data_IF_502115108683
#
_entry.id   IF_502115108683
#
_cell.length_a   1.000
_cell.length_b   1.000
_cell.length_c   1.000
_cell.angle_alpha   90.00
_cell.angle_beta   90.00
_cell.angle_gamma   90.00
#
_symmetry.space_group_name_H-M   'P 1'
#
loop_
_entity.id
_entity.type
_entity.pdbx_description
1 polymer ?
#
# COMPACT_ATOMS: atom_id res chain seq x y z
N UNK A 1 15.70 -24.77 3.60
CA UNK A 1 15.24 -23.95 2.53
C UNK A 1 15.86 -22.70 2.37
N UNK A 2 15.98 -22.24 1.19
CA UNK A 2 16.51 -20.49 0.95
C UNK A 2 15.56 -19.72 0.90
N UNK A 3 15.43 -18.38 1.39
CA UNK A 3 14.65 -17.32 1.57
C UNK A 3 15.81 -16.15 0.91
N UNK A 4 15.23 -15.41 -0.13
CA UNK A 4 16.26 -14.24 -0.38
C UNK A 4 17.86 -14.98 -0.19
N UNK A 5 18.32 -15.83 -0.86
CA UNK A 5 19.52 -16.08 -0.48
C UNK A 5 19.79 -16.68 0.83
N UNK A 6 19.25 -16.78 2.22
CA UNK A 6 19.54 -16.82 3.38
C UNK A 6 19.48 -18.09 4.17
N UNK A 7 20.20 -18.97 4.27
CA UNK A 7 19.11 -20.41 4.89
C UNK A 7 18.17 -20.37 5.87
N UNK A 8 17.51 -20.64 6.22
CA UNK A 8 15.90 -20.51 6.74
C UNK A 8 16.54 -20.90 8.40
N UNK A 9 17.45 -21.85 8.21
CA UNK A 9 17.85 -22.02 9.97
C UNK A 9 18.88 -20.32 10.52
N UNK A 10 19.38 -19.53 9.22
CA UNK A 10 20.31 -18.75 9.86
C UNK A 10 18.80 -17.25 9.68
N UNK A 11 18.08 -17.01 9.17
CA UNK A 11 17.40 -16.43 9.42
C UNK A 11 16.27 -16.75 10.63
N UNK A 12 16.08 -18.01 11.22
CA UNK A 12 15.41 -17.81 11.86
C UNK A 12 16.49 -17.39 13.37
N UNK A 13 17.57 -18.12 13.51
CA UNK A 13 18.49 -17.16 14.42
C UNK A 13 18.86 -15.89 14.26
N UNK A 14 18.70 -14.87 13.47
CA UNK A 14 18.18 -13.43 12.99
C UNK A 14 17.35 -12.49 13.36
N UNK A 15 16.17 -13.66 13.75
CA UNK A 15 14.55 -13.14 14.00
C UNK A 15 14.44 -12.80 12.31
N UNK A 16 14.11 -13.15 11.33
CA UNK A 16 14.39 -12.87 9.92
C UNK A 16 13.49 -13.88 9.44
N UNK A 17 12.51 -14.73 9.64
CA UNK A 17 12.25 -16.03 8.96
C UNK A 17 11.02 -15.22 8.45
N UNK A 18 9.98 -14.72 8.73
CA UNK A 18 8.73 -14.34 8.65
C UNK A 18 8.91 -13.59 7.61
N UNK A 19 9.89 -12.35 8.08
CA UNK A 19 9.58 -11.22 6.95
C UNK A 19 10.32 -11.68 5.81
N UNK A 20 11.28 -12.25 5.52
CA UNK A 20 12.10 -13.07 4.66
C UNK A 20 11.38 -14.31 3.48
N UNK A 21 10.59 -14.99 4.33
CA UNK A 21 9.35 -15.77 3.68
C UNK A 21 8.27 -14.85 3.18
N UNK A 22 7.32 -13.62 3.78
CA UNK A 22 6.53 -13.33 3.34
C UNK A 22 7.02 -12.28 1.90
N UNK A 23 7.81 -12.00 2.16
CA UNK A 23 8.58 -10.85 1.32
C UNK A 23 8.89 -11.83 -0.21
N UNK A 24 9.79 -12.96 0.05
CA UNK A 24 9.39 -14.04 -1.19
C UNK A 24 8.59 -14.68 -1.77
N UNK A 25 7.55 -14.68 -0.89
CA UNK A 25 6.09 -15.62 -1.21
C UNK A 25 5.56 -15.12 -1.80
N UNK A 26 5.34 -13.24 -1.93
CA UNK A 26 4.60 -12.59 -2.98
C UNK A 26 3.97 -12.80 -4.63
N UNK A 27 5.04 -13.11 -5.22
CA UNK A 27 4.83 -13.14 -6.40
C UNK A 27 3.69 -14.89 -6.25
N UNK A 28 4.11 -15.56 -5.57
CA UNK A 28 3.19 -17.05 -6.25
C UNK A 28 1.67 -16.41 -4.75
N UNK A 29 2.12 -15.81 -4.13
CA UNK A 29 0.55 -15.46 -3.20
C UNK A 29 -0.55 -14.23 -4.29
N UNK A 30 0.64 -13.24 -5.09
CA UNK A 30 -0.41 -12.96 -6.04
C UNK A 30 -1.04 -13.79 -6.95
N UNK A 31 -0.26 -14.74 -7.87
CA UNK A 31 -1.33 -15.96 -8.53
C UNK A 31 -2.25 -16.34 -7.47
N UNK A 32 -2.03 -16.86 -6.66
CA UNK A 32 -3.19 -17.48 -5.42
C UNK A 32 -4.30 -16.26 -5.17
N UNK A 33 -4.15 -15.52 -5.30
CA UNK A 33 -4.99 -13.99 -4.86
C UNK A 33 -5.88 -14.14 -5.77
N UNK A 34 -4.87 -13.90 -7.32
CA UNK A 34 -6.13 -14.01 -8.25
C UNK A 34 -7.09 -15.06 -8.93
N UNK A 35 -6.46 -16.32 -8.38
CA UNK A 35 -7.10 -17.71 -8.76
C UNK A 35 -8.47 -17.84 -7.60
N UNK A 36 -8.25 -16.95 -6.88
CA UNK A 36 -9.38 -17.27 -5.42
C UNK A 36 -10.65 -15.49 -5.76
N UNK A 37 -9.52 -14.81 -6.65
CA UNK A 37 -10.47 -13.39 -7.11
C UNK A 37 -11.13 -14.13 -8.01
N UNK A 38 -11.10 -14.78 -8.84
CA UNK A 38 -11.97 -15.53 -9.99
C UNK A 38 -12.63 -16.43 -9.45
N UNK A 39 -12.85 -16.85 -8.32
CA UNK A 39 -14.09 -17.91 -8.15
C UNK A 39 -15.33 -16.91 -7.40
N UNK A 40 -14.51 -15.73 -6.82
CA UNK A 40 -15.71 -14.99 -6.07
C UNK A 40 -15.90 -13.87 -7.03
N UNK A 41 -15.86 -13.69 -8.53
CA UNK A 41 -15.85 -13.22 -9.67
C UNK A 41 -17.34 -12.62 -9.51
N UNK A 42 -18.13 -13.23 -10.06
CA UNK A 42 -20.02 -12.83 -10.14
C UNK A 42 -20.40 -12.65 -8.57
N UNK A 43 -20.00 -13.37 -7.25
CA UNK A 43 -20.25 -12.71 -6.31
C UNK A 43 -20.01 -10.87 -6.13
N UNK A 44 -18.71 -10.85 -6.15
CA UNK A 44 -18.36 -9.90 -6.38
C UNK A 44 -18.97 -8.47 -6.82
N UNK A 45 -18.81 -9.21 -7.91
CA UNK A 45 -19.22 -8.38 -9.29
C UNK A 45 -21.04 -7.95 -8.81
N UNK A 46 -21.71 -8.82 -8.40
CA UNK A 46 -23.07 -8.67 -8.37
C UNK A 46 -23.13 -7.55 -6.85
N UNK A 47 -22.97 -7.79 -5.70
CA UNK A 47 -22.56 -7.20 -4.51
C UNK A 47 -21.98 -5.86 -4.70
N UNK A 48 -21.26 -5.36 -5.41
CA UNK A 48 -20.67 -3.91 -5.63
C UNK A 48 -21.25 -3.25 -6.59
N UNK A 49 -22.25 -3.87 -7.81
CA UNK A 49 -23.24 -3.18 -8.86
C UNK A 49 -24.47 -2.69 -7.29
N UNK A 50 -24.72 -3.93 -6.97
CA UNK A 50 -25.76 -3.59 -5.90
C UNK A 50 -25.35 -2.32 -4.91
N UNK A 51 -24.33 -1.87 -4.08
CA UNK A 51 -23.95 -1.64 -3.36
C UNK A 51 -23.61 0.24 -3.64
N UNK A 52 -23.92 0.38 -4.86
CA UNK A 52 -23.61 1.52 -5.64
C UNK A 52 -24.62 1.80 -6.58
N UNK A 53 -25.91 1.22 -6.63
CA UNK A 53 -26.85 1.50 -7.53
C UNK A 53 -27.74 2.66 -6.97
N UNK A 54 -27.63 3.30 -5.71
CA UNK A 54 -28.60 4.20 -5.35
C UNK A 54 -27.43 5.57 -5.58
N UNK A 55 -27.79 6.46 -6.48
CA UNK A 55 -27.32 8.05 -6.79
C UNK A 55 -27.87 8.93 -6.12
N UNK A 56 -27.11 10.10 -5.21
CA UNK A 56 -25.19 9.65 -5.84
C UNK A 56 -24.84 8.92 -4.96
N UNK A 57 -24.04 8.13 -5.07
CA UNK A 57 -23.28 6.88 -4.54
C UNK A 57 -21.46 7.44 -4.43
N UNK A 58 -21.01 6.63 -3.51
CA UNK A 58 -19.64 7.30 -2.96
C UNK A 58 -18.76 5.89 -2.70
N UNK A 59 -17.28 5.87 -3.21
CA UNK A 59 -16.65 5.10 -2.76
C UNK A 59 -15.43 5.45 -1.64
N UNK A 60 -15.53 4.71 -0.70
CA UNK A 60 -14.68 5.13 0.42
C UNK A 60 -13.50 4.02 0.45
N UNK A 61 -12.20 4.37 0.35
CA UNK A 61 -11.11 3.24 0.85
C UNK A 61 -10.51 3.60 1.46
N UNK A 62 -10.24 2.19 2.95
CA UNK A 62 -10.20 2.65 4.11
C UNK A 62 -9.16 1.38 4.79
N UNK A 63 -8.40 1.90 5.82
CA UNK A 63 -7.56 1.21 6.57
C UNK A 63 -6.44 1.89 7.51
N UNK A 64 -6.25 1.34 8.30
CA UNK A 64 -4.80 2.09 9.44
C UNK A 64 -3.71 2.00 8.65
N UNK A 65 -2.49 2.69 8.88
CA UNK A 65 -1.07 2.49 8.54
C UNK A 65 -1.09 1.89 7.14
N UNK A 66 0.14 0.90 7.19
CA UNK A 66 -0.14 0.40 5.65
C UNK A 66 -1.54 0.03 4.63
N UNK A 67 -2.15 0.00 5.81
CA UNK A 67 -3.64 -0.40 5.14
C UNK A 67 -4.69 0.50 4.59
N UNK A 68 -4.28 2.33 4.99
CA UNK A 68 -4.71 3.10 4.48
C UNK A 68 -3.80 3.54 3.55
N UNK A 69 -2.87 3.57 3.13
CA UNK A 69 -1.84 3.56 1.82
C UNK A 69 -2.35 2.80 0.67
N UNK A 70 -3.05 1.19 1.19
CA UNK A 70 -3.76 0.96 -0.65
C UNK A 70 -4.78 1.72 -1.03
N UNK A 71 -5.84 2.73 -0.12
CA UNK A 71 -6.66 3.35 -0.50
C UNK A 71 -5.83 4.32 -1.29
N UNK A 72 -4.54 4.91 -1.20
CA UNK A 72 -4.34 6.21 -1.81
C UNK A 72 -3.45 5.93 -2.90
N UNK A 73 -3.07 4.65 -2.86
CA UNK A 73 -2.25 4.17 -4.20
C UNK A 73 -3.57 3.76 -5.22
N UNK A 74 -4.68 3.19 -4.75
CA UNK A 74 -5.89 2.97 -5.47
C UNK A 74 -7.28 4.30 -6.15
N UNK A 75 -6.94 4.66 -5.10
CA UNK A 75 -8.08 6.01 -5.35
C UNK A 75 -8.22 6.11 -6.39
N UNK A 76 -7.39 6.85 -7.66
CA UNK A 76 -7.30 7.58 -8.36
C UNK A 76 -7.71 6.48 -9.70
N UNK A 77 -7.24 5.74 -9.39
CA UNK A 77 -7.18 4.29 -10.62
C UNK A 77 -9.30 3.83 -10.40
N UNK A 78 -9.36 3.89 -9.08
CA UNK A 78 -10.21 3.12 -8.91
C UNK A 78 -11.90 4.32 -9.32
N UNK A 79 -11.93 5.79 -9.04
CA UNK A 79 -12.61 6.40 -9.54
C UNK A 79 -12.51 6.59 -11.52
N UNK A 80 -11.04 6.17 -11.96
CA UNK A 80 -11.15 6.82 -13.24
C UNK A 80 -11.39 5.44 -14.09
N UNK A 81 -11.43 4.34 -13.36
CA UNK A 81 -11.91 2.84 -13.90
C UNK A 81 -14.03 3.03 -13.38
N UNK A 82 -14.15 3.41 -12.67
CA UNK A 82 -15.40 3.39 -12.32
C UNK A 82 -16.20 4.13 -12.47
N UNK A 83 -15.98 5.20 -12.93
CA UNK A 83 -16.82 6.82 -12.68
C UNK A 83 -17.24 7.45 -11.20
N UNK A 84 -17.26 7.01 -10.35
CA UNK A 84 -17.41 7.27 -8.88
C UNK A 84 -16.71 7.58 -8.19
N UNK A 85 -17.05 9.14 -7.63
CA UNK A 85 -16.57 10.01 -6.25
C UNK A 85 -15.70 8.93 -5.29
N UNK A 86 -14.69 8.77 -5.35
CA UNK A 86 -13.77 8.01 -4.85
C UNK A 86 -12.76 8.34 -3.76
N UNK A 87 -12.40 8.23 -2.66
CA UNK A 87 -11.65 8.64 -1.80
C UNK A 87 -11.26 7.71 -0.80
N UNK A 88 -9.69 8.30 -0.65
CA UNK A 88 -9.13 7.18 0.21
C UNK A 88 -9.31 8.12 1.50
N UNK A 89 -9.63 7.33 2.64
CA UNK A 89 -9.35 8.06 3.83
C UNK A 89 -9.20 7.08 4.96
N UNK A 90 -8.16 7.33 5.70
CA UNK A 90 -7.88 6.62 7.12
C UNK A 90 -9.18 6.51 7.85
N UNK A 91 -8.73 4.89 8.41
CA UNK A 91 -9.61 4.85 9.83
C UNK A 91 -9.60 5.49 10.51
N UNK A 92 -7.80 6.16 11.17
CA UNK A 92 -7.98 6.73 12.32
C UNK A 92 -8.83 8.29 12.05
N UNK A 93 -8.58 9.34 11.02
CA UNK A 93 -9.05 10.32 10.60
C UNK A 93 -10.81 10.06 10.76
N UNK A 94 -11.60 9.26 9.86
CA UNK A 94 -12.62 8.72 10.16
C UNK A 94 -13.01 8.58 11.72
N UNK A 95 -12.16 8.10 12.41
CA UNK A 95 -12.72 7.96 13.58
C UNK A 95 -12.80 9.50 14.68
N UNK A 96 -11.86 10.44 14.50
CA UNK A 96 -11.38 11.79 14.96
C UNK A 96 -12.56 12.47 14.21
N UNK A 97 -13.36 12.20 12.99
CA UNK A 97 -13.64 13.51 12.07
C UNK A 97 -14.53 12.65 11.69
N UNK A 98 -15.50 11.74 11.72
CA UNK A 98 -16.63 11.25 11.24
C UNK A 98 -17.72 12.15 10.18
N UNK A 99 -18.09 13.21 10.59
CA UNK A 99 -19.15 14.43 10.16
C UNK A 99 -18.36 14.74 8.86
N UNK A 100 -16.66 14.47 8.33
CA UNK A 100 -16.90 14.98 7.53
C UNK A 100 -16.57 14.14 6.26
N UNK A 101 -16.64 12.62 6.47
CA UNK A 101 -16.90 11.77 5.59
C UNK A 101 -18.45 11.33 5.10
N UNK A 102 -19.25 11.42 6.19
CA UNK A 102 -20.32 10.35 6.31
C UNK A 102 -21.59 10.87 5.86
N UNK A 103 -21.41 12.17 6.01
CA UNK A 103 -23.06 13.11 5.88
C UNK A 103 -23.69 12.87 4.45
N UNK A 104 -24.80 12.12 4.78
CA UNK A 104 -26.14 12.43 4.05
C UNK A 104 -25.97 11.22 2.26
N UNK A 105 -25.27 9.98 2.29
CA UNK A 105 -24.51 9.76 1.27
C UNK A 105 -24.95 8.53 1.18
N UNK A 106 -25.16 7.61 0.15
CA UNK A 106 -24.90 6.65 0.07
C UNK A 106 -23.59 5.69 -0.62
N UNK A 107 -22.96 4.93 0.17
CA UNK A 107 -21.43 4.71 0.13
C UNK A 107 -21.29 3.14 0.43
N UNK A 108 -20.20 2.65 -0.29
CA UNK A 108 -19.83 1.71 -0.46
C UNK A 108 -18.11 2.30 0.30
N UNK A 109 -17.94 1.50 1.91
CA UNK A 109 -17.11 1.38 2.28
C UNK A 109 -16.25 0.09 1.93
N UNK A 110 -14.79 0.19 1.31
CA UNK A 110 -14.06 -0.97 1.25
C UNK A 110 -12.72 -0.81 1.92
N UNK A 111 -12.76 -1.43 3.13
CA UNK A 111 -12.10 -1.63 4.55
C UNK A 111 -10.99 -2.75 3.98
N UNK A 112 -9.88 -2.71 4.05
CA UNK A 112 -8.45 -2.90 3.94
C UNK A 112 -7.75 -3.32 4.95
N UNK A 113 -7.50 -4.71 5.59
CA UNK A 113 -6.82 -4.90 7.39
C UNK A 113 -6.25 -6.35 6.99
N UNK A 114 -4.99 -6.22 7.67
CA UNK A 114 -4.26 -6.82 7.85
C UNK A 114 -4.94 -8.87 8.95
N UNK A 115 -4.89 -8.22 10.21
CA UNK A 115 -5.77 -8.69 11.20
C UNK A 115 -6.74 -8.77 11.24
N UNK A 116 -6.94 -7.34 11.08
CA UNK A 116 -9.11 -7.70 11.34
C UNK A 116 -9.39 -7.02 12.61
N UNK A 117 -7.93 -6.62 13.24
CA UNK A 117 -8.44 -6.10 14.99
C UNK A 117 -7.68 -5.03 15.47
N UNK A 118 -7.73 -4.26 14.31
CA UNK A 118 -7.53 -2.62 14.89
C UNK A 118 -8.73 -1.89 15.62
N UNK A 119 -8.82 -1.39 16.82
CA UNK A 119 -9.85 -0.81 17.14
C UNK A 119 -10.68 0.63 16.34
N UNK A 120 -9.94 0.96 15.55
CA UNK A 120 -10.63 2.34 14.41
C UNK A 120 -11.04 1.53 13.32
N UNK A 121 -10.57 0.38 12.54
CA UNK A 121 -10.91 0.19 12.03
C UNK A 121 -11.99 -0.65 12.19
N UNK A 122 -12.84 -1.21 13.25
CA UNK A 122 -14.01 -1.78 13.58
C UNK A 122 -14.88 -0.57 14.03
N UNK A 123 -14.30 0.81 14.63
CA UNK A 123 -14.95 2.04 14.99
C UNK A 123 -15.57 2.55 13.64
N UNK A 124 -14.25 2.37 12.53
CA UNK A 124 -15.25 3.35 11.11
C UNK A 124 -16.02 2.39 10.99
N UNK A 125 -16.34 1.09 10.69
CA UNK A 125 -17.49 0.44 10.48
C UNK A 125 -18.71 0.81 11.55
N UNK A 126 -18.59 0.64 12.52
CA UNK A 126 -19.63 1.26 13.14
C UNK A 126 -20.19 2.87 13.27
N UNK A 127 -19.29 3.79 13.11
CA UNK A 127 -19.88 5.31 12.35
C UNK A 127 -20.46 5.42 11.08
N UNK A 128 -20.41 4.52 9.73
CA UNK A 128 -20.54 4.51 8.90
C UNK A 128 -21.90 3.91 8.96
N UNK A 129 -22.10 2.67 10.06
CA UNK A 129 -23.46 2.14 10.14
C UNK A 129 -24.49 3.31 10.63
N UNK A 130 -23.88 4.57 11.30
CA UNK A 130 -24.76 5.56 12.37
C UNK A 130 -25.21 6.37 11.61
N UNK A 131 -24.07 7.03 10.53
CA UNK A 131 -24.31 8.19 10.12
C UNK A 131 -24.66 8.14 8.77
N UNK A 132 -24.26 7.21 7.99
CA UNK A 132 -24.88 7.05 6.67
C UNK A 132 -26.22 6.45 6.44
N UNK A 133 -26.81 7.65 5.46
CA UNK A 133 -27.95 7.17 4.62
C UNK A 133 -28.04 5.72 4.32
N UNK A 134 -27.75 5.10 3.56
CA UNK A 134 -27.27 3.72 3.02
C UNK A 134 -25.74 3.01 3.04
N UNK A 135 -25.25 2.23 3.89
CA UNK A 135 -23.76 1.74 3.94
C UNK A 135 -23.79 0.23 3.04
N UNK A 136 -23.00 0.08 2.47
CA UNK A 136 -22.55 -0.90 1.88
C UNK A 136 -21.21 -1.79 2.62
N UNK A 137 -20.66 -2.43 2.98
CA UNK A 137 -19.05 -2.72 3.50
C UNK A 137 -18.70 -4.20 2.70
N UNK A 138 -17.41 -3.84 1.52
CA UNK A 138 -17.09 -4.58 1.24
C UNK A 138 -15.51 -4.67 2.36
N UNK A 139 -14.82 -6.12 2.79
CA UNK A 139 -13.67 -6.02 3.65
C UNK A 139 -13.04 -7.37 2.89
N UNK A 140 -11.75 -6.38 2.77
CA UNK A 140 -10.65 -7.27 1.89
C UNK A 140 -9.88 -7.44 3.65
N UNK A 141 -9.65 -9.00 3.79
CA UNK A 141 -8.96 -8.61 4.99
C UNK A 141 -8.11 -10.47 4.62
N UNK A 142 -6.88 -10.39 5.68
CA UNK A 142 -6.06 -11.21 5.74
C UNK A 142 -6.35 -12.63 6.88
N UNK A 143 -7.23 -12.35 7.95
CA UNK A 143 -7.40 -12.91 8.75
C UNK A 143 -9.19 -13.22 9.31
N UNK A 144 -9.51 -14.96 9.34
CA UNK A 144 -10.38 -14.98 9.08
C UNK A 144 -11.26 -15.05 10.73
N UNK A 145 -10.32 -15.00 11.37
CA UNK A 145 -10.60 -14.66 13.02
C UNK A 145 -11.04 -13.16 13.16
N UNK A 146 -10.39 -12.13 12.11
CA UNK A 146 -10.34 -10.54 12.89
C UNK A 146 -11.88 -10.16 12.96
N UNK A 147 -12.05 -9.57 14.09
CA UNK A 147 -13.06 -8.38 14.58
C UNK A 147 -13.68 -7.98 13.15
N UNK A 148 -13.14 -7.55 12.09
CA UNK A 148 -13.84 -6.82 10.59
C UNK A 148 -14.57 -7.98 9.72
N UNK A 149 -13.81 -9.61 9.91
CA UNK A 149 -14.26 -10.30 9.03
C UNK A 149 -15.21 -11.09 9.82
N UNK A 150 -14.96 -11.22 11.35
CA UNK A 150 -16.28 -11.62 12.27
C UNK A 150 -17.91 -10.86 12.01
N UNK A 151 -17.48 -9.67 12.08
CA UNK A 151 -18.86 -8.67 11.89
C UNK A 151 -19.16 -7.97 10.40
N UNK A 152 -18.39 -8.54 9.70
CA UNK A 152 -18.92 -8.54 8.11
C UNK A 152 -20.00 -9.49 7.27
N UNK A 153 -20.14 -10.53 8.65
CA UNK A 153 -21.22 -11.70 8.03
C UNK A 153 -22.79 -11.23 8.53
N UNK A 154 -22.67 -10.19 7.45
CA UNK A 154 -24.01 -9.93 7.45
C UNK A 154 -24.74 -9.18 5.82
N UNK A 155 -26.09 -8.93 5.67
CA UNK A 155 -26.85 -9.02 4.47
C UNK A 155 -26.06 -7.94 3.54
N UNK A 156 -25.56 -6.50 4.15
CA UNK A 156 -24.96 -5.31 3.54
C UNK A 156 -23.43 -5.17 3.23
N UNK A 157 -23.05 -6.49 3.54
CA UNK A 157 -21.52 -6.74 3.72
C UNK A 157 -20.78 -8.09 3.02
N UNK A 158 -19.93 -8.25 2.27
CA UNK A 158 -18.93 -8.81 1.59
C UNK A 158 -17.46 -9.22 2.30
N UNK A 159 -17.08 -10.36 2.38
CA UNK A 159 -15.95 -10.32 3.38
C UNK A 159 -15.02 -11.23 2.11
N UNK A 160 -14.21 -10.42 1.45
CA UNK A 160 -13.23 -11.09 1.04
C UNK A 160 -11.67 -11.61 1.44
N UNK A 161 -11.71 -13.02 1.58
CA UNK A 161 -10.57 -13.29 2.68
C UNK A 161 -9.70 -13.41 1.77
N UNK A 162 -8.12 -13.07 1.71
CA UNK A 162 -7.50 -13.46 1.00
C UNK A 162 -6.34 -14.81 1.58
N UNK A 163 -5.33 -15.27 0.66
CA UNK A 163 -5.16 -16.70 1.19
C UNK A 163 -4.17 -16.47 2.58
N UNK A 164 -4.32 -17.44 3.08
CA UNK A 164 -3.70 -17.70 4.29
C UNK A 164 -2.06 -17.08 4.72
N UNK A 165 -1.56 -17.30 3.81
CA UNK A 165 0.05 -16.70 3.37
C UNK A 165 -0.19 -15.27 3.41
N UNK A 166 -0.92 -14.28 2.94
CA UNK A 166 -1.36 -13.13 3.49
C UNK A 166 -1.21 -12.54 4.52
N UNK A 167 -1.48 -13.41 5.78
CA UNK A 167 -1.46 -12.90 7.20
C UNK A 167 -0.18 -12.92 7.46
N UNK A 168 0.97 -11.78 7.43
CA UNK A 168 2.42 -11.90 7.66
C UNK A 168 1.99 -11.83 9.33
N UNK A 169 3.08 -12.83 9.67
CA UNK A 169 3.72 -12.54 11.15
C UNK A 169 4.54 -11.81 11.09
N UNK A 170 5.44 -11.03 10.82
CA UNK A 170 6.30 -10.48 11.13
C UNK A 170 5.30 -9.07 11.64
N UNK A 171 6.08 -8.34 12.11
CA UNK A 171 5.39 -6.68 12.74
C UNK A 171 5.12 -6.02 11.10
N UNK A 172 5.70 -6.16 10.21
CA UNK A 172 5.97 -5.09 9.05
C UNK A 172 4.97 -5.62 8.29
N UNK A 173 3.90 -5.05 7.81
CA UNK A 173 2.98 -5.61 6.53
C UNK A 173 3.82 -6.07 5.30
N UNK A 174 3.89 -6.86 4.52
CA UNK A 174 4.58 -7.37 3.13
C UNK A 174 3.96 -7.69 2.15
N UNK A 175 3.62 -9.28 2.54
CA UNK A 175 2.76 -9.90 1.66
C UNK A 175 1.07 -9.37 1.78
N UNK A 176 0.77 -9.52 2.83
CA UNK A 176 -0.89 -8.48 3.55
C UNK A 176 -0.80 -7.34 3.04
N UNK A 177 0.14 -6.35 2.63
CA UNK A 177 0.02 -5.21 1.87
C UNK A 177 -0.48 -5.30 0.34
N UNK A 178 0.50 -6.00 -0.36
CA UNK A 178 0.60 -6.45 -2.08
C UNK A 178 -0.52 -6.95 -2.72
N UNK A 179 -1.12 -7.72 -1.73
CA UNK A 179 -2.47 -9.12 -2.11
C UNK A 179 -3.58 -8.45 -1.55
N UNK A 180 -3.84 -6.98 -0.72
CA UNK A 180 -5.10 -6.48 -0.55
C UNK A 180 -5.03 -5.62 -1.77
N UNK A 181 -3.75 -4.53 -2.03
CA UNK A 181 -3.67 -3.85 -2.87
C UNK A 181 -4.05 -4.60 -4.15
N UNK A 182 -3.77 -5.78 -4.63
CA UNK A 182 -3.82 -6.63 -5.87
C UNK A 182 -5.79 -6.46 -5.81
N UNK A 183 -5.95 -7.06 -4.66
CA UNK A 183 -7.80 -7.57 -4.77
C UNK A 183 -8.36 -6.23 -4.74
N UNK A 184 -8.15 -5.03 -4.59
CA UNK A 184 -8.58 -3.57 -4.66
C UNK A 184 -8.70 -3.42 -6.36
N UNK A 185 -7.07 -3.66 -6.83
CA UNK A 185 -7.08 -3.32 -8.44
C UNK A 185 -7.99 -4.31 -9.06
N UNK A 186 -7.76 -5.50 -8.96
CA UNK A 186 -8.67 -6.29 -9.67
C UNK A 186 -10.51 -6.37 -9.14
N UNK A 187 -10.50 -5.51 -7.87
CA UNK A 187 -12.03 -4.86 -8.25
C UNK A 187 -12.52 -3.66 -9.08
N UNK A 188 -11.58 -2.97 -8.91
CA UNK A 188 -11.66 -1.65 -10.28
C UNK A 188 -11.61 -1.74 -11.57
N UNK A 189 -10.89 -3.29 -11.72
CA UNK A 189 -10.71 -3.70 -13.27
C UNK A 189 -12.05 -4.69 -13.37
N UNK A 190 -12.78 -5.35 -12.64
CA UNK A 190 -13.95 -5.99 -12.45
C UNK A 190 -14.99 -5.53 -12.66
N UNK A 191 -15.31 -4.05 -12.49
CA UNK A 191 -16.27 -2.92 -12.63
C UNK A 191 -16.38 -2.49 -14.39
N UNK A 192 -14.80 -2.47 -14.63
CA UNK A 192 -15.29 -2.13 -16.36
C UNK A 192 -15.09 -3.32 -17.05
N UNK A 193 -15.30 -4.71 -16.82
CA UNK A 193 -15.44 -5.91 -17.00
C UNK A 193 -13.88 -6.50 -17.20
N UNK A 194 -12.91 -6.42 -17.38
CA UNK A 194 -11.82 -6.40 -17.94
C UNK A 194 -11.13 -7.40 -16.88
N UNK A 195 -10.65 -8.39 -18.14
CA UNK A 195 -9.34 -9.29 -17.69
C UNK A 195 -8.07 -8.60 -17.13
N UNK A 196 -7.75 -9.43 -16.14
CA UNK A 196 -6.44 -9.39 -15.61
C UNK A 196 -5.45 -10.36 -15.07
N UNK A 197 -5.04 -11.35 -15.61
CA UNK A 197 -4.52 -12.40 -15.82
C UNK A 197 -2.99 -12.18 -15.99
N UNK A 198 -3.36 -11.44 -17.43
CA UNK A 198 -1.72 -11.32 -17.94
C UNK A 198 -1.33 -10.50 -17.19
N UNK A 199 -2.27 -9.55 -16.94
CA UNK A 199 -1.15 -8.85 -15.77
C UNK A 199 -0.33 -8.85 -14.78
N UNK A 200 -1.31 -9.97 -13.60
CA UNK A 200 -1.12 -10.60 -13.00
C UNK A 200 0.08 -11.70 -13.07
N UNK A 201 0.56 -12.07 -13.68
CA UNK A 201 1.39 -13.05 -14.42
C UNK A 201 2.55 -12.18 -14.31
N UNK A 202 2.56 -11.14 -15.49
CA UNK A 202 3.74 -10.39 -15.47
C UNK A 202 4.15 -9.35 -14.22
N UNK A 203 3.08 -8.62 -13.09
CA UNK A 203 3.39 -8.54 -12.05
C UNK A 203 4.53 -9.66 -11.25
N UNK A 204 3.85 -11.40 -11.31
CA UNK A 204 4.55 -11.98 -10.45
C UNK A 204 5.85 -12.17 -10.66
N UNK A 205 6.04 -12.17 -12.64
CA UNK A 205 7.32 -12.20 -13.05
C UNK A 205 8.53 -11.02 -12.95
N UNK A 206 7.34 -9.77 -12.97
CA UNK A 206 8.34 -8.53 -12.29
C UNK A 206 8.74 -8.30 -11.06
N UNK A 207 8.27 -8.81 -10.04
CA UNK A 207 8.52 -9.22 -8.56
C UNK A 207 9.70 -10.06 -8.62
N UNK A 208 9.76 -10.83 -9.05
CA UNK A 208 10.53 -12.37 -9.17
C UNK A 208 12.27 -11.90 -9.68
N UNK A 209 11.79 -10.94 -11.11
CA UNK A 209 13.17 -10.17 -11.45
C UNK A 209 13.41 -9.05 -10.68
N UNK A 210 13.15 -8.50 -9.77
CA UNK A 210 13.86 -8.06 -9.15
C UNK A 210 14.24 -8.86 -8.15
N UNK A 211 13.74 -9.75 -7.45
CA UNK A 211 14.20 -10.54 -6.53
C UNK A 211 15.54 -11.22 -7.10
N UNK A 212 15.20 -11.87 -8.13
CA UNK A 212 16.11 -12.75 -8.58
C UNK A 212 17.59 -11.63 -8.98
N UNK A 213 17.57 -10.52 -10.04
CA UNK A 213 18.32 -9.62 -10.45
C UNK A 213 19.09 -8.65 -9.71
N UNK A 214 18.43 -8.68 -8.69
CA UNK A 214 19.25 -7.00 -8.12
C UNK A 214 18.90 -7.03 -6.53
N UNK A 215 18.48 -8.28 -5.82
CA UNK A 215 18.52 -8.52 -4.48
C UNK A 215 20.07 -8.29 -3.52
N UNK A 216 21.45 -8.78 -4.45
CA UNK A 216 22.76 -8.54 -4.19
C UNK A 216 22.95 -6.82 -4.09
N UNK A 217 22.57 -6.33 -5.10
CA UNK A 217 22.39 -4.84 -5.01
C UNK A 217 21.69 -4.09 -4.20
N UNK A 218 20.67 -4.24 -4.00
CA UNK A 218 20.10 -3.99 -2.99
C UNK A 218 20.42 -4.06 -1.31
N UNK A 219 20.70 -5.24 -1.24
CA UNK A 219 21.72 -5.70 0.05
C UNK A 219 23.00 -4.64 0.32
N UNK A 220 23.37 -4.94 -1.09
CA UNK A 220 24.78 -3.88 -0.99
C UNK A 220 24.61 -1.67 -0.71
N UNK A 221 23.87 -1.83 -1.15
CA UNK A 221 23.14 -0.89 -1.11
C UNK A 221 22.78 -0.46 0.49
N UNK A 222 21.86 -1.29 1.45
CA UNK A 222 21.20 -1.47 2.35
C UNK A 222 22.68 -1.29 3.48
N UNK A 223 23.88 -2.19 2.67
CA UNK A 223 25.35 -1.48 3.50
C UNK A 223 25.44 -0.83 3.85
N UNK A 224 25.05 0.61 3.32
CA UNK A 224 25.58 1.79 2.21
C UNK A 224 25.20 2.58 4.28
N UNK A 225 25.89 3.79 4.60
CA UNK A 225 25.83 4.34 5.53
C UNK A 225 25.05 5.39 5.44
N UNK A 226 24.11 5.22 4.89
CA UNK A 226 22.87 6.28 4.77
C UNK A 226 22.14 6.37 6.12
N UNK A 227 21.60 7.57 6.64
CA UNK A 227 20.52 8.07 7.89
C UNK A 227 19.48 8.61 7.05
N UNK A 228 19.43 8.64 6.04
CA UNK A 228 18.09 8.99 5.65
C UNK A 228 17.43 8.59 4.06
N UNK A 229 16.49 8.67 4.07
CA UNK A 229 15.89 7.85 2.64
C UNK A 229 14.64 9.10 2.53
N UNK A 230 14.93 8.84 0.86
CA UNK A 230 13.51 9.52 0.29
C UNK A 230 13.44 8.81 -1.03
N UNK A 231 11.72 8.21 -0.80
CA UNK A 231 10.85 7.62 -1.87
C UNK A 231 10.23 8.23 -2.63
N UNK A 232 10.11 8.29 -3.97
CA UNK A 232 9.31 9.78 -5.02
C UNK A 232 8.57 8.35 -5.61
N UNK A 233 7.08 8.69 -6.12
CA UNK A 233 6.09 8.08 -7.10
C UNK A 233 4.87 8.89 -7.30
N UNK A 234 4.71 8.94 -8.90
CA UNK A 234 3.74 9.80 -9.46
C UNK A 234 2.51 8.70 -9.40
N UNK A 235 1.12 9.42 -9.24
CA UNK A 235 0.06 8.37 -8.98
C UNK A 235 -0.37 8.05 -8.64
N UNK A 236 -0.44 6.62 -8.75
CA UNK A 236 -0.50 4.93 -7.76
C UNK A 236 1.08 4.44 -7.32
N UNK A 237 2.10 5.43 -7.46
CA UNK A 237 3.34 4.68 -6.87
C UNK A 237 3.66 6.09 -5.73
N UNK A 238 3.33 7.15 -6.01
CA UNK A 238 2.82 7.84 -4.63
C UNK A 238 2.38 7.46 -3.25
N UNK A 239 1.27 6.28 -3.63
CA UNK A 239 1.09 5.54 -2.31
C UNK A 239 1.62 4.31 -2.23
N UNK A 240 2.99 3.92 -2.78
CA UNK A 240 3.83 2.70 -2.94
C UNK A 240 5.25 3.55 -1.91
N UNK A 241 5.42 4.66 -2.63
CA UNK A 241 6.23 5.68 -2.13
C UNK A 241 6.05 6.18 -0.79
N UNK A 242 4.73 6.37 -0.03
CA UNK A 242 4.46 6.24 1.19
C UNK A 242 4.16 4.68 1.91
N UNK A 243 4.11 4.04 1.28
CA UNK A 243 4.69 2.80 1.98
C UNK A 243 6.05 2.14 1.86
N UNK A 244 6.38 2.56 1.12
CA UNK A 244 8.28 2.04 1.26
C UNK A 244 9.01 2.91 2.17
N UNK A 245 8.28 4.41 2.34
CA UNK A 245 9.27 4.91 3.75
C UNK A 245 8.63 4.73 4.91
N UNK A 246 7.76 3.89 4.82
CA UNK A 246 6.71 3.04 6.52
C UNK A 246 7.86 2.16 6.66
N UNK A 247 7.93 0.90 5.77
CA UNK A 247 9.13 -0.04 5.43
C UNK A 247 10.42 -0.23 6.16
N UNK A 248 10.97 0.88 5.66
CA UNK A 248 12.09 1.14 5.97
C UNK A 248 12.29 1.87 6.82
N UNK A 249 11.88 2.51 7.76
CA UNK A 249 11.45 3.02 9.12
C UNK A 249 11.48 2.42 9.95
N UNK A 250 10.07 1.55 9.86
CA UNK A 250 9.80 0.37 10.98
C UNK A 250 11.03 -0.80 10.98
N UNK A 251 11.52 -1.00 10.07
CA UNK A 251 12.29 -1.80 10.17
C UNK A 251 13.54 -1.35 10.43
N UNK A 252 14.20 -0.15 10.23
CA UNK A 252 14.89 0.03 10.93
C UNK A 252 14.71 0.69 12.26
N UNK A 253 13.87 0.75 12.71
CA UNK A 253 13.00 1.13 14.05
C UNK A 253 13.62 2.51 14.65
N UNK A 254 13.41 3.64 13.17
CA UNK A 254 14.06 4.93 13.57
C UNK A 254 14.84 5.00 13.13
N UNK A 255 15.67 4.40 13.02
CA UNK A 255 17.36 4.58 12.95
C UNK A 255 17.95 5.20 11.37
N UNK A 256 16.96 5.03 10.40
CA UNK A 256 16.72 5.47 8.94
C UNK A 256 15.31 6.38 9.07
N UNK A 257 16.22 7.86 8.83
CA UNK A 257 14.73 8.62 8.82
C UNK A 257 14.10 9.09 7.31
N UNK A 258 13.05 8.08 7.28
CA UNK A 258 12.56 8.29 5.69
C UNK A 258 11.50 9.17 5.45
N UNK A 259 11.43 9.79 3.90
CA UNK A 259 10.37 10.67 3.48
C UNK A 259 9.91 9.95 2.35
N UNK A 260 8.24 10.51 1.40
CA UNK A 260 7.85 10.37 0.38
C UNK A 260 7.51 11.92 0.00
N UNK A 261 7.37 11.38 -1.38
CA UNK A 261 6.48 12.64 -2.11
C UNK A 261 6.43 12.10 -3.45
N UNK A 262 5.61 13.24 -4.28
CA UNK A 262 5.05 12.72 -5.78
C UNK A 262 6.75 14.00 -6.59
N UNK A 263 6.78 12.97 -7.78
CA UNK A 263 8.02 13.75 -8.10
C UNK A 263 8.32 15.50 -8.34
N UNK A 264 6.79 16.27 -8.47
CA UNK A 264 6.06 17.43 -9.10
C UNK A 264 6.58 18.20 -6.99
N UNK A 265 5.62 17.43 -6.33
CA UNK A 265 5.44 17.55 -5.26
C UNK A 265 6.73 17.98 -4.54
N UNK A 266 7.96 17.09 -4.02
CA UNK A 266 8.77 17.61 -3.87
C UNK A 266 9.73 18.44 -4.15
N UNK A 267 9.39 19.15 -5.13
CA UNK A 267 10.39 20.74 -6.03
C UNK A 267 9.87 21.76 -4.68
N UNK A 268 8.45 21.45 -3.91
CA UNK A 268 7.95 22.34 -3.11
C UNK A 268 8.12 22.84 -1.32
N UNK A 269 9.74 22.61 -1.17
CA UNK A 269 10.30 22.32 0.09
C UNK A 269 11.32 20.92 0.62
N UNK A 270 10.38 19.93 0.77
CA UNK A 270 10.45 18.60 0.42
C UNK A 270 11.87 18.15 0.54
N UNK A 271 12.33 18.57 -0.71
CA UNK A 271 13.72 18.29 -1.10
C UNK A 271 14.75 18.89 -0.53
N UNK A 272 14.11 19.78 0.58
CA UNK A 272 15.09 20.12 1.76
C UNK A 272 16.08 19.21 2.55
N UNK A 273 15.19 17.86 2.74
CA UNK A 273 15.44 16.81 3.90
C UNK A 273 17.01 16.12 2.88
N UNK A 274 17.18 16.06 1.72
CA UNK A 274 18.25 15.48 1.13
C UNK A 274 19.63 16.12 1.92
N UNK A 275 20.74 15.39 1.87
CA UNK A 275 21.77 15.62 2.40
C UNK A 275 22.98 14.68 1.89
N UNK A 276 24.48 14.03 2.23
CA UNK A 276 24.90 13.52 1.29
C UNK A 276 25.16 11.99 1.44
N UNK A 277 24.58 11.89 2.66
CA UNK A 277 23.89 10.41 3.61
C UNK A 277 22.72 10.19 3.15
N UNK A 278 21.72 10.65 2.33
CA UNK A 278 20.60 10.12 1.57
C UNK A 278 20.39 9.50 0.56
N UNK A 279 19.48 8.53 0.64
CA UNK A 279 19.45 7.13 -0.32
C UNK A 279 18.18 7.76 -1.25
N UNK A 280 18.27 7.92 -2.27
CA UNK A 280 16.75 8.28 -3.48
C UNK A 280 16.44 6.89 -4.08
N UNK A 281 15.14 7.01 -4.08
CA UNK A 281 14.45 5.92 -4.13
C UNK A 281 13.14 6.56 -5.64
N UNK A 282 13.42 5.86 -6.62
CA UNK A 282 12.44 7.17 -7.60
C UNK A 282 11.78 5.60 -8.32
N UNK A 283 10.25 5.59 -8.14
CA UNK A 283 9.08 4.59 -8.63
C UNK A 283 8.94 5.38 -9.58
N UNK A 284 9.24 4.98 -11.12
CA UNK A 284 8.63 5.96 -12.57
C UNK A 284 8.07 4.87 -12.77
N UNK A 285 6.54 5.63 -13.50
CA UNK A 285 5.64 5.45 -14.36
C UNK A 285 5.84 5.17 -15.83
N UNK A 286 4.84 4.45 -15.31
CA UNK A 286 5.18 3.62 -17.37
C UNK A 286 4.26 3.86 -17.87
N UNK A 287 3.76 5.56 -17.81
CA UNK A 287 2.75 6.52 -18.25
C UNK A 287 3.59 7.51 -19.00
N UNK A 288 3.86 7.83 -20.25
CA UNK A 288 4.61 8.20 -21.45
C UNK A 288 4.69 9.64 -20.85
N UNK A 289 2.94 10.52 -20.69
CA UNK A 289 3.02 11.71 -20.45
C UNK A 289 3.92 12.09 -18.90
N UNK A 290 3.57 11.15 -18.57
CA UNK A 290 4.44 11.09 -16.95
C UNK A 290 5.96 11.64 -16.84
N UNK A 291 6.66 10.64 -18.07
CA UNK A 291 8.03 10.13 -18.37
C UNK A 291 8.59 12.11 -18.26
N UNK A 292 8.47 12.74 -19.02
CA UNK A 292 9.25 14.03 -18.95
C UNK A 292 9.06 14.66 -17.12
N UNK A 293 8.21 14.90 -16.71
CA UNK A 293 8.15 15.42 -14.72
C UNK A 293 9.26 14.79 -14.10
N UNK A 294 9.62 13.29 -14.56
CA UNK A 294 10.06 12.48 -13.71
C UNK A 294 11.35 12.62 -14.37
N UNK A 295 12.09 12.76 -15.18
CA UNK A 295 13.19 13.00 -15.65
C UNK A 295 13.78 14.28 -15.68
N UNK A 296 13.30 15.28 -15.36
CA UNK A 296 13.20 16.90 -15.25
C UNK A 296 14.15 17.14 -13.70
N UNK A 297 13.02 16.03 -12.97
CA UNK A 297 13.04 16.01 -11.26
C UNK A 297 14.77 15.51 -11.02
N UNK A 298 15.35 14.27 -12.02
CA UNK A 298 16.07 13.22 -11.89
C UNK A 298 17.08 14.24 -11.84
N UNK A 299 17.60 14.62 -13.63
CA UNK A 299 18.07 15.88 -13.92
C UNK A 299 18.54 17.66 -13.12
N UNK A 300 17.38 17.53 -12.15
CA UNK A 300 17.31 18.70 -11.63
C UNK A 300 17.89 18.01 -10.02
N UNK A 301 17.77 17.31 -9.83
CA UNK A 301 18.29 16.12 -8.32
C UNK A 301 19.96 16.41 -8.80
N UNK A 302 20.45 16.11 -9.84
CA UNK A 302 21.28 15.82 -10.67
C UNK A 302 22.92 17.17 -10.66
N UNK A 303 22.16 18.11 -10.66
CA UNK A 303 22.16 19.43 -10.55
C UNK A 303 22.97 19.86 -9.02
N UNK A 304 22.07 19.63 -8.45
CA UNK A 304 22.32 19.88 -6.88
C UNK A 304 22.93 18.76 -5.73
N UNK A 305 22.58 18.98 -4.42
CA UNK A 305 23.03 17.42 -3.68
C UNK A 305 22.16 16.55 -4.44
N UNK A 306 22.90 15.30 -4.47
CA UNK A 306 22.28 14.25 -5.36
C UNK A 306 21.84 13.01 -3.73
N UNK A 307 22.50 13.41 -2.48
CA UNK A 307 22.69 12.00 -1.89
C UNK A 307 23.45 10.91 -2.26
N UNK A 308 23.59 9.96 -1.62
CA UNK A 308 24.56 9.10 -1.53
C UNK A 308 24.81 8.29 -2.94
N UNK A 309 22.91 7.91 -2.71
CA UNK A 309 22.79 6.87 -4.16
C UNK A 309 21.27 6.70 -4.73
N UNK A 310 21.22 6.65 -6.02
CA UNK A 310 19.87 7.22 -6.84
C UNK A 310 19.52 5.73 -6.86
N UNK A 311 18.83 5.15 -7.00
CA UNK A 311 17.67 4.26 -7.58
C UNK A 311 16.01 4.61 -8.20
N UNK A 312 16.75 3.94 -9.75
CA UNK A 312 15.33 4.24 -10.27
C UNK A 312 14.57 2.57 -10.36
N UNK A 313 13.72 2.72 -10.34
CA UNK A 313 12.37 1.13 -10.51
C UNK A 313 11.98 1.81 -11.56
N UNK A 314 11.80 0.89 -12.75
CA UNK A 314 11.18 1.36 -13.85
C UNK A 314 10.81 -0.01 -14.48
N UNK A 315 9.92 -0.11 -15.23
CA UNK A 315 9.74 -1.41 -16.15
C UNK A 315 10.73 -1.36 -17.60
N UNK A 316 10.60 -0.76 -18.11
CA UNK A 316 12.06 -0.60 -19.08
C UNK A 316 13.13 0.35 -19.00
N UNK A 317 14.43 -0.05 -19.30
CA UNK A 317 15.39 1.07 -19.27
C UNK A 317 14.90 2.20 -20.07
N UNK A 318 15.31 3.78 -19.27
CA UNK A 318 15.41 4.57 -19.63
C UNK A 318 16.87 5.35 -19.73
N UNK A 319 17.18 5.19 -21.19
CA UNK A 319 18.15 6.13 -21.42
C UNK A 319 18.17 7.66 -20.93
N UNK A 320 16.83 8.09 -20.80
CA UNK A 320 16.97 9.96 -20.46
C UNK A 320 16.98 10.17 -18.77
N UNK A 321 17.76 9.25 -18.05
CA UNK A 321 18.08 9.50 -16.96
C UNK A 321 18.92 9.04 -16.15
N UNK A 322 19.66 10.21 -15.66
CA UNK A 322 21.30 9.71 -14.62
C UNK A 322 20.78 9.54 -13.56
N UNK A 323 21.06 8.23 -12.95
CA UNK A 323 20.83 7.64 -11.89
C UNK A 323 21.93 6.16 -11.34
N UNK A 324 22.44 6.29 -10.23
CA UNK A 324 23.30 4.91 -9.85
C UNK A 324 22.85 3.41 -10.18
N UNK A 325 21.88 3.19 -10.02
CA UNK A 325 21.12 2.06 -10.62
C UNK A 325 19.67 1.94 -11.03
N UNK A 326 19.69 1.42 -12.26
CA UNK A 326 18.17 1.18 -12.60
C UNK A 326 17.54 -0.08 -12.21
N UNK A 327 17.16 -0.47 -11.63
CA UNK A 327 16.27 -1.73 -11.16
C UNK A 327 15.01 -1.96 -12.28
N UNK A 328 15.30 -2.47 -13.40
CA UNK A 328 14.46 -2.99 -14.89
C UNK A 328 13.45 -4.10 -14.03
N UNK A 329 12.40 -3.79 -14.00
CA UNK A 329 11.20 -5.40 -13.71
C UNK A 329 10.69 -5.81 -14.78
N UNK A 330 10.79 -5.52 -15.90
CA UNK A 330 10.27 -5.97 -17.21
C UNK A 330 10.66 -7.08 -17.35
N UNK A 331 10.16 -8.02 -18.49
CA UNK A 331 10.42 -8.64 -19.21
C UNK A 331 10.60 -7.78 -20.96
N UNK A 332 9.82 -6.57 -21.50
CA UNK A 332 9.74 -6.45 -22.86
C UNK A 332 8.62 -7.51 -23.47
N UNK A 333 8.14 -8.24 -22.76
CA UNK A 333 6.92 -9.06 -23.68
C UNK A 333 5.86 -8.15 -24.18
N UNK A 334 5.44 -7.59 -22.86
CA UNK A 334 3.81 -6.26 -23.08
C UNK A 334 3.93 -5.80 -21.77
N UNK A 335 3.64 -4.58 -21.95
CA UNK A 335 3.00 -3.15 -21.08
C UNK A 335 2.88 -3.71 -19.47
N UNK A 336 3.34 -3.39 -18.39
CA UNK A 336 2.28 -3.46 -17.45
C UNK A 336 1.92 -2.11 -16.77
N UNK A 337 0.24 -2.28 -16.39
CA UNK A 337 0.13 -0.95 -15.99
C UNK A 337 0.35 -0.12 -14.84
N UNK A 338 0.00 0.74 -14.72
CA UNK A 338 0.87 1.36 -13.62
C UNK A 338 0.48 1.06 -12.31
N UNK A 339 -0.80 0.53 -12.34
CA UNK A 339 -1.57 -0.25 -10.65
C UNK A 339 -0.64 -1.30 -10.66
N UNK A 340 -0.45 -2.03 -11.76
CA UNK A 340 0.29 -3.16 -11.28
C UNK A 340 1.94 -3.42 -10.72
N UNK A 341 2.49 -2.25 -11.85
CA UNK A 341 3.52 -1.88 -11.90
C UNK A 341 3.96 -1.36 -10.48
N UNK A 342 3.47 -0.60 -9.92
CA UNK A 342 3.42 -0.03 -8.56
C UNK A 342 2.94 -1.13 -7.86
N UNK A 343 2.57 -2.32 -7.70
CA UNK A 343 2.55 -3.65 -6.75
C UNK A 343 3.93 -4.07 -6.54
N UNK A 344 4.59 -4.22 -7.91
CA UNK A 344 6.23 -4.80 -8.15
C UNK A 344 6.95 -4.04 -7.48
N UNK A 345 6.61 -2.45 -7.47
CA UNK A 345 7.83 -1.59 -7.23
C UNK A 345 7.88 -1.88 -5.79
N UNK A 346 6.99 -2.03 -4.93
CA UNK A 346 6.89 -2.26 -3.47
C UNK A 346 7.89 -3.06 -2.96
N UNK A 347 8.30 -4.13 -3.51
CA UNK A 347 9.42 -5.40 -3.14
C UNK A 347 10.71 -4.66 -3.03
N UNK A 348 11.08 -3.39 -4.00
CA UNK A 348 12.33 -3.16 -4.06
C UNK A 348 13.06 -1.95 -2.27
N UNK A 349 11.39 -1.63 -2.04
CA UNK A 349 11.17 -1.37 -0.49
C UNK A 349 11.49 -2.04 0.80
N UNK A 350 11.10 -3.15 0.07
CA UNK A 350 10.44 -4.24 1.50
C UNK A 350 12.32 -4.65 1.35
N UNK A 351 12.68 -5.29 0.16
CA UNK A 351 14.13 -5.49 0.47
C UNK A 351 15.66 -4.59 0.98
N UNK A 352 14.98 -3.32 0.89
CA UNK A 352 15.96 -2.50 1.62
C UNK A 352 15.85 -2.27 3.10
N UNK A 353 14.45 -2.18 3.45
CA UNK A 353 14.15 -2.45 4.71
C UNK A 353 14.57 -3.71 5.73
N UNK A 354 14.55 -5.01 4.94
CA UNK A 354 14.95 -5.89 5.16
C UNK A 354 16.59 -6.00 5.04
N UNK A 355 17.28 -5.50 4.33
CA UNK A 355 18.83 -5.67 4.60
C UNK A 355 19.25 -4.89 5.36
N UNK A 356 19.00 -3.62 5.80
CA UNK A 356 19.18 -2.18 6.12
C UNK A 356 18.85 -2.43 7.75
N UNK A 357 17.79 -3.58 7.86
CA UNK A 357 17.28 -3.94 9.32
C UNK A 357 18.35 -4.87 9.94
N UNK A 358 18.94 -6.10 9.17
CA UNK A 358 19.99 -7.02 9.32
C UNK A 358 21.86 -6.45 9.23
N UNK A 359 21.86 -5.52 8.37
CA UNK A 359 22.90 -5.18 8.25
C UNK A 359 22.96 -3.57 10.26
N UNK A 360 21.84 -3.46 10.35
CA UNK A 360 22.05 -2.63 11.92
C UNK A 360 21.88 -3.63 12.61
N UNK A 361 21.88 -4.73 12.73
CA UNK A 361 21.88 -5.78 13.30
C UNK A 361 20.32 -5.78 14.32
N UNK A 362 19.33 -5.27 13.94
CA UNK A 362 17.93 -5.53 14.26
C UNK A 362 17.77 -6.89 13.94
N UNK A 363 16.28 -7.25 14.17
CA UNK A 363 15.38 -8.29 14.19
C UNK A 363 14.39 -7.82 13.27
N UNK A 364 14.09 -8.19 11.54
CA UNK A 364 13.19 -7.99 10.99
C UNK A 364 11.79 -8.28 11.06
N UNK A 365 11.64 -9.78 11.42
CA UNK A 365 10.32 -10.17 11.80
C UNK A 365 9.76 -9.47 13.45
N UNK A 366 10.46 -8.56 14.46
CA UNK A 366 10.06 -7.60 15.18
C UNK A 366 11.38 -6.72 15.53
N UNK A 367 11.30 -5.40 14.65
CA UNK A 367 12.51 -4.72 14.68
C UNK A 367 12.09 -3.77 15.51
N UNK A 368 11.48 -3.30 16.16
CA UNK A 368 10.95 -2.56 17.49
C UNK A 368 11.75 -3.29 18.62
N UNK A 369 13.05 -2.44 19.05
CA UNK A 369 14.20 -2.98 20.38
C UNK A 369 13.27 -2.04 21.65
N UNK A 370 12.45 -1.22 21.40
CA UNK A 370 11.80 -0.61 23.02
C UNK A 370 10.03 -1.45 22.96
N UNK A 371 9.23 -1.67 21.92
CA UNK A 371 8.06 -2.29 21.74
C UNK A 371 7.24 -0.89 21.72
N UNK A 372 7.76 0.28 20.98
CA UNK A 372 7.23 1.56 20.61
C UNK A 372 6.32 0.85 19.64
N UNK A 373 6.21 0.51 18.67
CA UNK A 373 5.55 -0.06 17.70
C UNK A 373 4.86 -1.37 17.89
N UNK A 374 4.16 -2.05 17.44
CA UNK A 374 3.43 -3.53 17.87
C UNK A 374 2.65 -3.94 16.54
N UNK A 375 2.75 -5.14 16.46
CA UNK A 375 1.84 -5.81 15.20
C UNK A 375 0.37 -5.58 15.19
N UNK A 376 -0.26 -5.73 16.03
CA UNK A 376 -1.70 -5.24 16.52
C UNK A 376 -1.43 -4.23 16.82
N UNK A 377 -1.95 -3.00 16.94
CA UNK A 377 -1.81 -1.27 17.81
C UNK A 377 -2.39 -2.20 19.21
N UNK A 378 -2.05 -1.26 20.40
CA UNK A 378 -2.40 -1.37 21.72
C UNK A 378 -2.63 -0.12 21.81
N UNK A 379 -3.56 0.22 23.01
CA UNK A 379 -3.21 1.20 24.02
C UNK A 379 -4.47 2.52 22.90
N UNK A 380 -5.08 2.00 22.23
CA UNK A 380 -6.21 2.56 21.37
C UNK A 380 -7.40 2.66 22.16
N UNK A 381 -7.89 4.31 22.82
CA UNK A 381 -8.76 3.92 23.58
C UNK A 381 -9.88 4.63 22.99
N UNK A 382 -11.00 4.22 22.71
CA UNK A 382 -12.15 4.55 21.47
C UNK A 382 -13.22 5.09 22.72
N UNK A 383 -13.96 6.22 21.86
CA UNK A 383 -15.09 7.32 22.44
C UNK A 383 -16.64 7.07 21.61
N UNK A 384 -17.41 7.21 22.63
CA UNK A 384 -18.89 7.43 22.00
C UNK A 384 -18.72 8.71 21.06
N UNK A 385 -19.21 8.44 19.82
CA UNK A 385 -19.27 10.02 19.27
C UNK A 385 -21.33 10.04 19.84
N UNK A 386 -20.92 11.72 19.73
CA UNK A 386 -22.09 12.19 19.95
C UNK A 386 -21.94 13.07 18.79
N UNK A 387 -23.34 12.84 18.05
CA UNK A 387 -23.41 13.90 16.57
C UNK A 387 -24.06 14.94 17.54
N UNK A 388 -23.40 16.17 16.98
CA UNK A 388 -23.68 17.90 17.36
C UNK A 388 -25.04 17.98 16.84
N UNK A 389 -26.15 18.41 17.45
CA UNK A 389 -27.32 18.31 17.15
C UNK A 389 -27.20 19.43 16.47
N UNK A 390 -27.48 19.31 15.11
CA UNK A 390 -27.67 20.68 14.13
C UNK A 390 -29.28 21.15 14.26
N UNK A 391 -28.54 22.86 14.73
CA UNK A 391 -29.83 23.41 14.92
C UNK A 391 -30.54 24.25 13.53
N UNK A 392 -30.93 23.24 13.02
CA UNK A 392 -32.19 23.22 11.84
C UNK A 392 -33.92 24.27 12.14
N UNK A 393 -33.04 25.46 13.09
CA UNK A 393 -34.23 25.94 13.52
C UNK A 393 -34.55 27.58 13.77
N UNK A 394 -33.64 28.01 13.05
CA UNK A 394 -33.71 29.29 12.47
C UNK A 394 -34.07 29.42 10.97
N UNK A 395 -35.07 29.82 10.74
CA UNK A 395 -36.55 30.81 10.80
C UNK A 395 -36.16 32.29 10.12
N UNK A 396 -36.25 32.22 9.05
CA UNK A 396 -36.75 33.16 7.92
C UNK A 396 -37.94 33.20 7.61
N UNK A 397 -39.01 33.03 8.15
CA UNK A 397 -40.50 33.70 8.05
C UNK A 397 -40.40 35.01 8.00
N UNK A 398 -40.60 35.63 7.39
CA UNK A 398 -40.62 37.32 6.86
C UNK A 398 -40.84 37.89 5.76
#
# INVERSE_FOLDING_TARGET
MKYLDIEEARLQTMGARHTAVEIAGQPTLWEETYRLFTRHREELHSFVHKSVSAVPARILLCGAGTSAFIGEALAGLFQKISGIDTRAVATTDIVTHPGFYFSGKNILMISFARSGNSPESVKAVELADALCDTVSHLIISCNPQGQLALRGRRDDSYVFLLPPEADDKSLAMTGSFSAMMLSGLLLANLWAGRECAGQVLRLAGAARAIMDRYREDLKNIAAMDFDRAVFLGSGPAAGIARESHLKLQELTDGAVICKFDSFLGFRHGPKAVVTPRTLLVFFLSSHEYVRPYESDLIDAVNHSEKGIFRIAVTEEERADIDVDLQIVCGDGSARLEEGFLAIAQVVVAQLLGFFKSLHLGLNPDTPSKSGTITRVVEGVRLYPYQQEATNRSAGYGG
#
